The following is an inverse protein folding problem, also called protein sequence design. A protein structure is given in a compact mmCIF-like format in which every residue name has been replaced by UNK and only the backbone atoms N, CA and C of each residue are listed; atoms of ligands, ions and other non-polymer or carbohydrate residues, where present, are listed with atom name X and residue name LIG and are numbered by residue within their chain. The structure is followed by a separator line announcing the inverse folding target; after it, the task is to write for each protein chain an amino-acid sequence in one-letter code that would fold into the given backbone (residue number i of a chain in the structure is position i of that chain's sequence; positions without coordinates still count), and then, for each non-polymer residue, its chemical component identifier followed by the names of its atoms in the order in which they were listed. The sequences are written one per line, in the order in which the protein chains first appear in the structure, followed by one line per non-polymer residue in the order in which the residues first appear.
data_IF_458112411248
#
_entry.id   IF_458112411248
#
_cell.length_a   1.000
_cell.length_b   1.000
_cell.length_c   1.000
_cell.angle_alpha   90.00
_cell.angle_beta   90.00
_cell.angle_gamma   90.00
#
_symmetry.space_group_name_H-M   'P 1'
#
loop_
_entity.id
_entity.type
_entity.pdbx_description
1 polymer ?
#
# COMPACT_ATOMS: atom_id res chain seq x y z
N UNK A 1 38.54 50.53 28.27
CA UNK A 1 37.49 50.12 29.13
C UNK A 1 37.04 48.08 29.30
N UNK A 2 38.07 47.30 29.18
CA UNK A 2 38.25 46.68 30.45
C UNK A 2 36.56 46.37 31.41
N UNK A 3 36.71 45.02 30.96
CA UNK A 3 37.35 43.82 31.37
C UNK A 3 37.02 42.46 31.06
N UNK A 4 38.03 41.87 30.81
CA UNK A 4 38.10 39.98 30.37
C UNK A 4 37.25 39.33 31.64
N UNK A 5 36.19 38.66 31.77
CA UNK A 5 35.88 37.99 32.70
C UNK A 5 36.64 36.53 32.26
N UNK A 6 37.94 36.07 32.71
CA UNK A 6 38.32 35.30 33.08
C UNK A 6 37.81 34.26 33.58
N UNK A 7 36.73 33.77 33.85
CA UNK A 7 36.08 33.14 35.21
C UNK A 7 36.12 31.54 34.76
N UNK A 8 37.81 30.81 34.78
CA UNK A 8 37.76 29.78 34.49
C UNK A 8 36.81 28.66 35.74
N UNK A 9 36.13 28.53 35.61
CA UNK A 9 35.52 27.52 36.18
C UNK A 9 35.98 25.93 36.41
N UNK A 10 36.96 25.66 36.12
CA UNK A 10 37.66 24.68 35.84
C UNK A 10 37.12 23.75 37.49
N UNK A 11 35.85 23.55 37.27
CA UNK A 11 35.53 22.39 38.72
C UNK A 11 37.10 21.28 38.59
N UNK A 12 37.45 21.49 39.74
CA UNK A 12 38.51 20.73 40.02
C UNK A 12 38.09 19.33 40.58
N UNK A 13 37.36 18.24 39.73
CA UNK A 13 37.33 17.13 40.46
C UNK A 13 38.79 16.44 41.25
N UNK A 14 38.93 16.52 42.52
CA UNK A 14 40.31 15.81 42.88
C UNK A 14 40.55 14.94 42.16
N UNK A 15 41.50 14.66 41.75
CA UNK A 15 42.07 13.55 41.26
C UNK A 15 42.60 12.24 42.12
N UNK A 16 41.32 12.24 43.07
CA UNK A 16 41.51 11.09 44.15
C UNK A 16 41.80 10.03 43.41
N UNK A 17 42.78 9.21 43.97
CA UNK A 17 43.35 8.04 43.31
C UNK A 17 42.13 6.66 44.10
N UNK A 18 40.35 7.35 43.69
CA UNK A 18 39.38 6.51 44.19
C UNK A 18 39.36 5.41 43.62
N UNK A 19 39.93 4.33 44.46
CA UNK A 19 39.03 2.86 44.10
C UNK A 19 37.68 3.06 44.00
N UNK A 20 37.93 2.65 42.75
CA UNK A 20 36.24 2.04 42.44
C UNK A 20 35.27 1.65 43.53
N UNK A 21 34.17 2.37 43.45
CA UNK A 21 33.53 2.13 44.76
C UNK A 21 33.22 0.52 44.54
N UNK A 22 32.76 -0.06 45.96
CA UNK A 22 33.11 -1.29 46.15
C UNK A 22 31.82 -1.87 45.32
N UNK A 23 31.11 -1.30 45.25
CA UNK A 23 29.31 -1.22 44.71
C UNK A 23 29.68 -1.22 43.27
N UNK A 24 30.09 -0.75 42.63
CA UNK A 24 30.43 -0.94 41.57
C UNK A 24 31.46 -1.82 41.05
N UNK A 25 31.95 -2.34 41.75
CA UNK A 25 32.89 -3.51 41.64
C UNK A 25 32.42 -4.78 41.61
N UNK A 26 31.30 -4.61 42.43
CA UNK A 26 30.58 -6.01 42.77
C UNK A 26 29.72 -5.51 41.43
N UNK A 27 28.86 -4.86 41.27
CA UNK A 27 27.81 -4.73 39.87
C UNK A 27 28.50 -5.14 38.62
N UNK A 28 29.52 -4.83 38.63
CA UNK A 28 30.28 -4.90 37.27
C UNK A 28 30.50 -6.58 37.32
N UNK A 29 30.81 -7.39 38.69
CA UNK A 29 31.24 -8.97 38.65
C UNK A 29 30.06 -9.40 38.53
N UNK A 30 28.75 -8.95 38.71
CA UNK A 30 27.51 -9.75 39.03
C UNK A 30 26.95 -9.61 37.39
N UNK A 31 27.19 -8.55 36.57
CA UNK A 31 26.92 -8.41 34.97
C UNK A 31 28.21 -9.32 34.13
N UNK A 32 28.70 -9.42 34.40
CA UNK A 32 29.86 -10.38 34.01
C UNK A 32 29.31 -11.18 33.98
N UNK A 33 29.34 -12.26 35.18
CA UNK A 33 28.82 -13.52 35.69
C UNK A 33 27.39 -13.67 34.96
N UNK A 34 26.38 -12.69 34.73
CA UNK A 34 24.93 -12.87 34.62
C UNK A 34 24.43 -13.05 33.11
N UNK A 35 25.79 -12.25 32.23
CA UNK A 35 26.19 -12.42 30.73
C UNK A 35 26.73 -13.78 30.66
N UNK A 36 27.77 -14.43 31.18
CA UNK A 36 27.79 -15.32 30.77
C UNK A 36 27.36 -16.67 30.84
N UNK A 37 26.09 -16.03 31.92
CA UNK A 37 25.04 -17.17 31.95
C UNK A 37 24.21 -16.54 31.06
N UNK A 38 23.27 -15.90 30.71
CA UNK A 38 23.12 -15.38 29.64
C UNK A 38 23.36 -16.17 28.13
N UNK A 39 24.24 -16.57 27.78
CA UNK A 39 25.28 -16.38 26.68
C UNK A 39 24.88 -18.10 26.73
N UNK A 40 25.41 -18.87 27.93
CA UNK A 40 25.05 -20.43 28.12
C UNK A 40 23.89 -20.85 28.34
N UNK A 41 22.92 -19.89 28.50
CA UNK A 41 21.07 -20.52 28.24
C UNK A 41 20.77 -20.20 26.96
N UNK A 42 20.94 -19.45 26.29
CA UNK A 42 21.17 -18.86 24.68
C UNK A 42 21.81 -20.14 23.74
N UNK A 43 22.71 -20.63 24.33
CA UNK A 43 23.53 -22.04 23.55
C UNK A 43 23.09 -23.45 24.01
N UNK A 44 22.50 -23.36 25.15
CA UNK A 44 22.24 -24.77 25.93
C UNK A 44 20.41 -25.18 25.21
N UNK A 45 19.99 -24.02 24.62
CA UNK A 45 18.55 -23.96 24.26
C UNK A 45 18.30 -24.23 22.45
N UNK A 46 19.43 -24.49 22.11
CA UNK A 46 20.10 -24.15 20.48
C UNK A 46 19.86 -25.63 19.62
N UNK A 47 18.55 -25.99 19.55
CA UNK A 47 18.95 -26.69 18.44
C UNK A 47 19.47 -26.24 17.15
N UNK A 48 19.93 -27.13 16.13
CA UNK A 48 21.08 -26.32 14.97
C UNK A 48 20.26 -25.60 13.88
N UNK A 49 20.18 -24.17 13.37
CA UNK A 49 19.32 -23.51 13.00
C UNK A 49 18.17 -22.89 13.42
N UNK A 50 18.20 -23.10 14.41
CA UNK A 50 17.03 -22.20 14.90
C UNK A 50 17.85 -20.70 16.02
N UNK A 51 18.42 -20.25 15.72
CA UNK A 51 19.08 -18.88 16.63
C UNK A 51 18.55 -17.76 16.41
N UNK A 52 17.37 -17.43 17.39
CA UNK A 52 16.42 -16.16 17.26
C UNK A 52 17.41 -15.11 18.11
N UNK A 53 17.94 -14.18 16.68
CA UNK A 53 18.62 -13.45 17.45
C UNK A 53 18.00 -12.48 18.30
N UNK A 54 17.26 -12.07 18.22
CA UNK A 54 16.26 -11.48 19.22
C UNK A 54 15.97 -12.09 20.37
N UNK A 55 16.40 -13.49 20.87
CA UNK A 55 16.06 -14.35 22.24
C UNK A 55 17.40 -13.49 23.06
N UNK A 56 18.15 -13.24 22.41
CA UNK A 56 20.05 -13.57 22.91
C UNK A 56 19.89 -12.01 23.47
N UNK A 57 19.03 -10.74 22.66
CA UNK A 57 19.10 -9.24 22.94
C UNK A 57 17.92 -9.49 24.00
N UNK A 58 17.07 -10.20 24.18
CA UNK A 58 16.08 -10.05 24.86
C UNK A 58 16.40 -10.31 26.35
N UNK A 59 17.71 -11.79 26.55
CA UNK A 59 18.10 -12.04 27.62
C UNK A 59 19.03 -11.03 28.14
N UNK A 60 19.83 -10.51 27.11
CA UNK A 60 20.78 -9.61 27.63
C UNK A 60 19.76 -7.62 28.18
N UNK A 61 18.95 -7.67 27.79
CA UNK A 61 18.08 -6.68 28.27
C UNK A 61 18.12 -6.73 29.60
N UNK A 62 17.60 -8.23 29.71
CA UNK A 62 17.18 -8.31 31.49
C UNK A 62 18.05 -8.33 32.36
N UNK A 63 18.34 -9.16 32.01
CA UNK A 63 20.38 -9.15 32.95
C UNK A 63 20.54 -7.72 33.01
N UNK A 64 21.12 -6.59 31.89
CA UNK A 64 21.08 -4.79 32.05
C UNK A 64 19.43 -4.22 33.17
N UNK A 65 18.97 -5.08 33.34
CA UNK A 65 17.23 -4.20 34.12
C UNK A 65 18.03 -4.68 35.37
N UNK A 66 18.43 -5.98 35.34
CA UNK A 66 18.27 -6.70 36.91
C UNK A 66 19.85 -5.73 37.48
N UNK A 67 20.63 -5.83 36.74
CA UNK A 67 21.92 -4.73 37.09
C UNK A 67 21.33 -3.09 37.99
N UNK A 68 20.70 -2.93 36.78
CA UNK A 68 19.87 -1.25 37.28
C UNK A 68 19.15 -1.79 38.44
N UNK A 69 18.28 -2.75 38.50
CA UNK A 69 17.97 -2.61 40.20
C UNK A 69 18.63 -2.83 40.90
N UNK A 70 19.59 -3.54 40.55
CA UNK A 70 20.53 -4.00 42.02
C UNK A 70 21.32 -2.29 42.53
N UNK A 71 21.82 -1.16 41.37
CA UNK A 71 22.55 -0.02 41.31
C UNK A 71 21.66 0.78 42.55
N UNK A 72 19.98 0.88 41.85
CA UNK A 72 19.13 1.45 42.57
C UNK A 72 19.17 1.11 43.69
N UNK A 73 19.45 0.12 44.75
CA UNK A 73 18.81 -0.45 45.69
C UNK A 73 20.05 -0.08 46.66
N UNK A 74 21.31 0.10 45.57
CA UNK A 74 22.81 0.57 46.53
C UNK A 74 23.17 1.46 46.29
N UNK A 75 21.93 2.36 46.43
CA UNK A 75 22.33 3.89 45.97
C UNK A 75 21.01 4.62 46.93
N UNK A 76 20.95 4.03 47.91
CA UNK A 76 19.89 4.80 49.32
C UNK A 76 19.29 6.21 48.92
N UNK A 77 20.20 7.48 49.05
CA UNK A 77 20.03 8.58 49.01
C UNK A 77 19.52 9.20 47.60
N UNK A 78 20.07 8.26 46.63
CA UNK A 78 19.43 8.85 45.38
C UNK A 78 18.31 8.14 44.54
N UNK A 79 17.89 6.67 45.35
CA UNK A 79 16.66 5.80 45.20
C UNK A 79 15.78 6.46 44.82
N UNK A 80 14.88 7.23 45.09
CA UNK A 80 14.00 8.06 44.74
C UNK A 80 13.45 8.80 43.43
N UNK A 81 15.25 9.34 43.01
CA UNK A 81 15.13 10.07 41.56
C UNK A 81 15.60 8.89 40.52
N UNK A 82 16.59 7.74 40.91
CA UNK A 82 16.76 6.95 40.12
C UNK A 82 15.56 5.89 39.32
N UNK A 83 14.39 5.54 40.80
CA UNK A 83 13.45 5.04 40.29
C UNK A 83 12.11 5.87 39.70
N UNK A 84 12.07 7.03 39.41
CA UNK A 84 11.44 7.95 38.87
C UNK A 84 12.04 8.06 37.43
N UNK A 85 13.23 8.21 37.01
CA UNK A 85 13.82 8.02 36.17
C UNK A 85 13.60 6.34 35.12
N UNK A 86 13.67 5.60 36.15
CA UNK A 86 13.42 4.09 35.57
C UNK A 86 11.96 3.77 35.29
N UNK A 87 11.11 4.73 36.24
CA UNK A 87 9.45 4.56 35.75
C UNK A 87 9.37 4.97 34.64
N UNK A 88 9.94 6.08 34.22
CA UNK A 88 9.65 6.98 32.85
C UNK A 88 10.33 6.65 31.60
N UNK A 89 11.46 5.75 31.50
CA UNK A 89 11.92 4.97 30.72
C UNK A 89 10.71 3.56 30.36
N UNK A 90 10.72 2.80 31.77
CA UNK A 90 9.87 2.00 31.75
C UNK A 90 8.39 2.09 31.09
N UNK A 91 7.60 2.74 31.04
CA UNK A 91 6.31 3.58 30.70
C UNK A 91 6.57 4.10 29.05
N UNK A 92 7.60 4.91 28.96
CA UNK A 92 7.79 5.21 27.34
C UNK A 92 8.38 3.93 26.56
N UNK A 93 9.11 3.03 27.04
CA UNK A 93 9.38 1.51 26.53
C UNK A 93 7.70 0.68 26.34
N UNK A 94 7.05 0.73 27.46
CA UNK A 94 5.76 0.00 27.03
C UNK A 94 4.77 0.69 25.86
N UNK A 95 4.74 2.13 26.14
CA UNK A 95 3.92 2.80 25.27
C UNK A 95 5.03 2.77 23.62
N UNK A 96 6.15 2.33 23.34
CA UNK A 96 6.56 2.35 22.38
C UNK A 96 5.93 0.96 21.48
N UNK A 97 6.13 0.13 22.71
CA UNK A 97 6.13 -1.28 22.11
C UNK A 97 4.40 -1.90 22.29
N UNK A 98 3.55 -1.13 22.38
CA UNK A 98 1.72 -0.97 22.18
C UNK A 98 1.81 0.11 20.88
N UNK A 99 2.46 0.93 20.94
CA UNK A 99 2.18 1.95 19.18
C UNK A 99 2.63 0.61 18.52
N UNK A 100 3.77 -0.04 18.95
CA UNK A 100 4.38 -0.78 17.82
C UNK A 100 3.51 -1.89 16.84
N UNK A 101 3.04 -2.51 18.13
CA UNK A 101 1.28 -3.73 18.03
C UNK A 101 0.42 -2.71 17.21
N UNK A 102 0.23 -2.00 17.34
CA UNK A 102 -0.84 -1.40 16.79
C UNK A 102 -0.80 -0.84 15.29
N UNK A 103 0.28 -0.51 15.30
CA UNK A 103 1.29 0.26 13.75
C UNK A 103 1.02 -1.56 12.75
N UNK A 104 1.37 -2.74 13.30
CA UNK A 104 1.36 -3.64 12.70
C UNK A 104 -0.05 -4.12 12.32
N UNK A 105 -1.15 -3.88 13.34
CA UNK A 105 -2.43 -4.28 13.10
C UNK A 105 -2.94 -3.84 12.07
N UNK A 106 -2.34 -1.69 12.56
CA UNK A 106 -3.51 -1.11 11.07
C UNK A 106 -2.79 -1.47 9.93
N UNK A 107 -1.42 -1.63 9.94
CA UNK A 107 -0.70 -2.15 8.35
C UNK A 107 -1.13 -3.61 7.47
N UNK A 108 -1.98 -4.29 8.90
CA UNK A 108 -1.86 -5.63 7.91
C UNK A 108 -3.95 -4.73 7.54
N UNK A 109 -5.12 -4.73 8.50
CA UNK A 109 -5.65 -4.21 8.00
C UNK A 109 -5.91 -2.89 6.94
N UNK A 110 -4.94 -2.34 6.87
CA UNK A 110 -4.65 -1.59 5.36
C UNK A 110 -4.33 -2.33 3.84
N UNK A 111 -3.89 -3.62 4.70
CA UNK A 111 -3.12 -4.65 3.08
C UNK A 111 -4.92 -5.05 2.69
N UNK A 112 -5.38 -5.63 4.01
CA UNK A 112 -6.48 -6.13 3.61
C UNK A 112 -7.45 -5.38 2.70
N UNK A 113 -7.53 -4.04 3.09
CA UNK A 113 -8.97 -2.93 2.53
C UNK A 113 -8.71 -2.65 1.42
N UNK A 114 -7.08 -2.92 1.14
CA UNK A 114 -6.54 -2.33 -0.24
C UNK A 114 -6.76 -3.52 -1.06
N UNK A 115 -6.51 -5.38 -1.03
CA UNK A 115 -7.09 -5.95 -1.91
C UNK A 115 -8.57 -6.16 -2.12
N UNK A 116 -9.32 -5.58 -0.80
CA UNK A 116 -11.38 -5.52 -1.17
C UNK A 116 -11.02 -4.78 -2.11
N UNK A 117 -10.60 -3.54 -2.56
CA UNK A 117 -10.54 -2.15 -3.07
C UNK A 117 -10.26 -2.94 -4.56
N UNK A 118 -8.56 -3.76 -4.25
CA UNK A 118 -8.62 -3.60 -5.63
C UNK A 118 -9.27 -4.86 -6.78
N UNK A 119 -10.14 -5.62 -5.69
CA UNK A 119 -10.82 -6.35 -6.66
C UNK A 119 -12.49 -5.76 -6.68
N UNK A 120 -12.75 -4.72 -6.11
CA UNK A 120 -14.05 -4.29 -6.24
C UNK A 120 -13.71 -3.59 -7.45
N UNK A 121 -12.54 -2.76 -8.11
CA UNK A 121 -12.44 -1.89 -9.32
C UNK A 121 -12.05 -2.99 -10.13
N UNK A 122 -11.48 -4.16 -10.15
CA UNK A 122 -11.13 -5.12 -10.82
C UNK A 122 -12.41 -5.29 -11.70
N UNK A 123 -13.59 -5.64 -10.90
CA UNK A 123 -14.66 -6.11 -11.07
C UNK A 123 -15.67 -5.14 -11.76
N UNK A 124 -15.78 -4.05 -11.14
CA UNK A 124 -16.63 -2.68 -11.78
C UNK A 124 -15.96 -2.36 -13.38
N UNK A 125 -14.39 -2.78 -13.53
CA UNK A 125 -13.78 -2.44 -14.66
C UNK A 125 -14.42 -3.46 -15.95
N UNK A 126 -14.62 -4.53 -15.43
CA UNK A 126 -15.01 -6.18 -16.18
C UNK A 126 -16.42 -5.67 -16.59
N UNK A 127 -17.42 -5.10 -15.95
CA UNK A 127 -18.68 -4.82 -16.13
C UNK A 127 -18.92 -3.71 -16.56
N UNK A 128 -17.65 -2.85 -16.83
CA UNK A 128 -17.87 -1.73 -17.87
C UNK A 128 -17.24 -1.91 -19.11
N UNK A 129 -16.43 -2.64 -18.87
CA UNK A 129 -15.89 -3.25 -20.33
C UNK A 129 -17.31 -4.01 -21.06
N UNK A 130 -17.71 -5.13 -20.51
CA UNK A 130 -18.86 -5.80 -20.61
C UNK A 130 -20.04 -5.15 -21.19
N UNK A 131 -20.48 -4.13 -20.54
CA UNK A 131 -21.11 -3.27 -21.33
C UNK A 131 -20.86 -2.17 -22.36
N UNK A 132 -19.96 -2.00 -22.27
CA UNK A 132 -19.36 -1.13 -23.18
C UNK A 132 -19.38 -2.23 -24.60
N UNK A 133 -18.74 -3.37 -24.83
CA UNK A 133 -18.91 -4.16 -25.83
C UNK A 133 -20.30 -4.47 -26.05
N UNK A 134 -20.96 -4.79 -25.49
CA UNK A 134 -22.66 -4.98 -25.47
C UNK A 134 -23.69 -3.79 -26.24
N UNK A 135 -22.83 -2.75 -25.73
CA UNK A 135 -23.55 -1.66 -26.38
C UNK A 135 -23.44 -1.34 -28.16
N UNK A 136 -21.81 -1.71 -28.09
CA UNK A 136 -20.78 -1.35 -29.41
C UNK A 136 -21.58 -2.29 -30.48
N UNK A 137 -21.56 -4.00 -29.98
CA UNK A 137 -22.37 -4.86 -30.61
C UNK A 137 -23.63 -4.59 -31.14
N UNK A 138 -24.63 -3.52 -30.53
CA UNK A 138 -25.91 -3.50 -30.48
C UNK A 138 -25.90 -2.52 -31.57
N UNK A 139 -25.29 -1.13 -31.84
CA UNK A 139 -24.84 -0.26 -32.55
C UNK A 139 -24.68 -0.79 -33.76
N UNK A 140 -23.59 -1.58 -34.13
CA UNK A 140 -22.84 -2.55 -35.07
C UNK A 140 -24.29 -3.12 -35.79
N UNK A 141 -25.07 -3.82 -34.75
CA UNK A 141 -26.12 -4.82 -35.49
C UNK A 141 -26.77 -3.85 -36.11
N UNK A 142 -27.52 -2.44 -35.52
CA UNK A 142 -28.02 -1.03 -36.20
C UNK A 142 -27.89 -0.62 -37.04
N UNK A 143 -26.47 -0.72 -37.49
CA UNK A 143 -25.78 -0.28 -38.15
C UNK A 143 -25.96 -0.81 -39.82
N UNK A 144 -25.29 -2.50 -39.53
CA UNK A 144 -25.61 -3.27 -40.36
C UNK A 144 -27.18 -3.19 -40.89
N UNK A 145 -27.61 -2.91 -40.01
CA UNK A 145 -29.29 -3.14 -40.51
C UNK A 145 -29.79 -2.14 -41.36
N UNK A 146 -29.79 -0.78 -40.96
CA UNK A 146 -29.24 0.23 -42.05
C UNK A 146 -28.95 0.39 -43.33
N UNK A 147 -27.72 -0.17 -43.07
CA UNK A 147 -26.97 -0.48 -44.44
C UNK A 147 -27.40 -1.47 -45.74
N UNK A 148 -28.20 -2.65 -45.07
CA UNK A 148 -28.44 -3.09 -45.73
C UNK A 148 -29.97 -2.49 -46.23
N UNK A 149 -30.86 -2.05 -45.69
CA UNK A 149 -32.01 -1.02 -46.10
C UNK A 149 -31.78 0.29 -47.06
N UNK A 150 -30.70 1.01 -47.06
CA UNK A 150 -30.24 1.76 -47.43
C UNK A 150 -29.72 1.45 -49.27
N UNK A 151 -29.36 0.03 -48.87
CA UNK A 151 -29.00 -0.73 -50.42
C UNK A 151 -30.11 -1.54 -51.55
N UNK A 152 -30.76 -1.72 -50.67
CA UNK A 152 -32.06 -2.15 -51.18
C UNK A 152 -32.97 -0.80 -51.59
N UNK A 153 -32.98 0.17 -51.04
CA UNK A 153 -33.66 1.54 -51.12
C UNK A 153 -33.34 2.07 -52.90
N UNK A 154 -31.73 2.43 -52.47
CA UNK A 154 -30.80 2.17 -53.85
C UNK A 154 -31.33 1.50 -54.70
N UNK A 155 -31.13 0.02 -54.73
CA UNK A 155 -31.37 -0.61 -56.03
C UNK A 155 -32.38 -0.47 -56.50
N UNK A 156 -33.63 -0.21 -55.52
CA UNK A 156 -35.22 0.04 -56.15
C UNK A 156 -35.12 1.49 -56.73
N UNK A 157 -34.75 2.22 -56.48
CA UNK A 157 -34.46 3.75 -57.16
C UNK A 157 -34.20 3.34 -58.47
N UNK A 158 -32.87 2.67 -58.16
CA UNK A 158 -32.24 2.77 -59.77
C UNK A 158 -33.31 1.61 -60.66
N UNK A 159 -34.28 0.47 -60.10
CA UNK A 159 -34.81 -0.11 -60.71
C UNK A 159 -35.92 0.96 -61.52
N UNK A 160 -36.63 1.68 -60.39
CA UNK A 160 -37.65 2.52 -61.10
C UNK A 160 -37.39 3.27 -61.88
N UNK A 161 -36.14 4.06 -62.16
CA UNK A 161 -35.27 5.09 -62.95
C UNK A 161 -35.45 4.11 -64.51
N UNK A 162 -35.20 3.08 -64.15
CA UNK A 162 -34.47 2.12 -65.41
C UNK A 162 -35.92 1.57 -66.10
N UNK A 163 -36.92 1.56 -65.45
CA UNK A 163 -38.65 0.94 -66.20
C UNK A 163 -38.73 2.48 -66.53
N UNK A 164 -38.42 3.40 -65.82
CA UNK A 164 -39.57 4.80 -66.77
C UNK A 164 -38.47 4.98 -67.23
N UNK A 165 -37.20 5.07 -67.98
CA UNK A 165 -36.60 5.08 -69.00
C UNK A 165 -37.08 4.73 -70.45
N UNK A 166 -37.07 3.12 -70.17
CA UNK A 166 -37.67 1.80 -71.05
C UNK A 166 -39.26 2.48 -71.22
N UNK A 167 -39.83 2.37 -70.26
CA UNK A 167 -41.32 3.22 -70.93
C UNK A 167 -41.45 4.35 -72.02
N UNK A 168 -40.55 5.66 -71.51
CA UNK A 168 -40.36 7.03 -72.54
C UNK A 168 -39.94 6.34 -73.71
N UNK A 169 -38.29 4.95 -73.96
CA UNK A 169 -38.20 4.46 -75.50
C UNK A 169 -39.21 4.34 -76.05
N UNK A 170 -39.97 3.04 -75.32
CA UNK A 170 -41.14 2.29 -75.67
C UNK A 170 -42.23 3.05 -76.48
N UNK A 171 -42.72 4.19 -75.95
CA UNK A 171 -43.69 5.58 -76.41
C UNK A 171 -43.14 6.02 -77.58
N UNK A 172 -41.74 6.54 -77.44
CA UNK A 172 -41.18 7.07 -78.83
C UNK A 172 -41.22 6.66 -79.81
N UNK A 173 -41.39 5.02 -79.74
CA UNK A 173 -41.11 4.29 -80.97
C UNK A 173 -42.52 3.97 -81.34
N UNK A 174 -43.60 3.97 -80.74
CA UNK A 174 -44.79 3.97 -81.15
C UNK A 174 -44.95 4.41 -82.21
N UNK A 175 -45.27 4.25 -83.63
CA UNK A 175 -45.48 4.46 -84.85
C UNK A 175 -47.01 5.08 -84.61
N UNK A 176 -47.01 6.62 -84.53
CA UNK A 176 -48.59 7.26 -84.92
C UNK A 176 -49.35 6.36 -85.78
N UNK A 177 -50.20 5.45 -85.95
CA UNK A 177 -51.42 5.25 -86.70
C UNK A 177 -52.61 6.72 -86.51
N UNK A 178 -52.02 8.08 -87.21
CA UNK A 178 -52.68 8.47 -87.48
C UNK A 178 -53.88 8.45 -88.10
N UNK A 179 -55.56 8.46 -87.83
CA UNK A 179 -56.52 8.13 -88.47
C UNK A 179 -56.65 8.95 -89.73
N UNK A 180 -56.48 8.02 -91.03
CA UNK A 180 -56.75 9.12 -92.30
C UNK A 180 -58.29 8.18 -92.43
N UNK A 181 -59.11 8.54 -91.79
CA UNK A 181 -60.41 8.41 -92.36
C UNK A 181 -61.29 8.47 -93.54
N UNK A 182 -61.36 6.86 -94.43
CA UNK A 182 -61.84 6.96 -95.96
C UNK A 182 -63.25 7.06 -95.53
N UNK A 183 -64.02 7.65 -95.37
CA UNK A 183 -65.60 7.82 -95.82
C UNK A 183 -65.35 7.63 -97.10
N UNK A 184 -66.06 6.79 -98.34
CA UNK A 184 -66.14 6.92 -99.54
C UNK A 184 -67.48 5.67 -99.45
N UNK A 185 -68.52 6.63 -100.53
CA UNK A 185 -69.75 5.73 -100.93
C UNK A 185 -70.39 5.02 -100.81
#
# INVERSE_FOLDING_TARGET
MLASNTGTGAQVYPKNNIRRPKLLEQLLDMLAHKMCAAEMIVDANLVPGQRNPDAAVCLKLDVYREIFEAFIDGFAAYRPLLAQVKDAYDTALQQGLQCALENMDLRSELAAAANVQAQAVSLARAESAAEAAASKLHLQTKCAKLSIVLTIWQSACCRVCSLQAQAMHSYANYPLQTSAKSYDQ
#
